data_IF_425291060425
#
_entry.id   IF_425291060425
#
_cell.length_a   1.000
_cell.length_b   1.000
_cell.length_c   1.000
_cell.angle_alpha   90.00
_cell.angle_beta   90.00
_cell.angle_gamma   90.00
#
_symmetry.space_group_name_H-M   'P 1'
#
loop_
_entity.id
_entity.type
_entity.pdbx_description
1 polymer ?
#
# COMPACT_ATOMS: atom_id res chain seq x y z
N UNK A 1 -10.70 17.96 4.01
CA UNK A 1 -11.85 17.92 2.58
C UNK A 1 -13.03 18.69 2.58
N UNK A 2 -13.51 19.43 1.95
CA UNK A 2 -14.66 20.37 1.75
C UNK A 2 -15.50 19.43 0.96
N UNK A 3 -16.80 18.84 1.32
CA UNK A 3 -17.64 17.93 0.46
C UNK A 3 -19.15 19.31 -0.24
N UNK A 4 -18.90 19.48 -1.44
CA UNK A 4 -19.84 20.34 -1.68
C UNK A 4 -21.44 19.14 -1.84
N UNK A 5 -22.52 19.97 -1.19
CA UNK A 5 -23.22 18.83 -1.00
C UNK A 5 -24.04 18.76 -2.33
N UNK A 6 -24.36 17.60 -3.03
CA UNK A 6 -24.85 18.13 -4.54
C UNK A 6 -26.89 18.57 -3.90
N UNK A 7 -27.23 18.69 -3.62
CA UNK A 7 -28.47 19.42 -3.44
C UNK A 7 -28.43 21.14 -2.91
N UNK A 8 -27.15 21.67 -3.51
CA UNK A 8 -27.13 22.86 -3.63
C UNK A 8 -27.66 23.69 -4.56
N UNK A 9 -28.44 23.23 -5.28
CA UNK A 9 -29.49 23.88 -6.08
C UNK A 9 -30.76 23.94 -6.08
N UNK A 10 -31.55 24.53 -5.78
CA UNK A 10 -32.77 25.29 -5.49
C UNK A 10 -33.70 25.16 -6.66
N UNK A 11 -35.02 25.34 -6.76
CA UNK A 11 -35.76 25.66 -7.74
C UNK A 11 -35.97 26.69 -7.23
N UNK A 12 -35.87 28.08 -8.68
CA UNK A 12 -35.83 29.15 -8.19
C UNK A 12 -37.07 29.57 -7.84
N UNK A 13 -37.40 30.65 -6.27
CA UNK A 13 -38.86 30.87 -6.12
C UNK A 13 -38.54 32.09 -5.59
N UNK A 14 -39.46 33.24 -6.05
CA UNK A 14 -39.61 34.94 -5.86
C UNK A 14 -39.67 35.08 -4.56
N UNK A 15 -40.10 33.89 -3.22
CA UNK A 15 -39.83 34.20 -1.92
C UNK A 15 -38.34 34.81 -1.26
N UNK A 16 -37.25 35.15 -2.11
CA UNK A 16 -36.20 35.81 -0.97
C UNK A 16 -35.19 34.21 -0.85
N UNK A 17 -34.23 34.60 0.33
CA UNK A 17 -32.89 33.52 -0.11
C UNK A 17 -33.72 32.51 1.00
N UNK A 18 -33.57 31.51 0.90
CA UNK A 18 -33.88 30.16 1.61
C UNK A 18 -32.98 28.72 2.26
N UNK A 19 -31.70 29.65 2.23
CA UNK A 19 -30.99 29.41 3.10
C UNK A 19 -30.64 27.84 2.66
N UNK A 20 -29.28 27.70 2.11
CA UNK A 20 -28.47 26.11 1.48
C UNK A 20 -28.21 25.41 2.25
N UNK A 21 -28.35 24.37 2.01
CA UNK A 21 -27.37 23.39 3.33
C UNK A 21 -25.82 23.22 3.12
N UNK A 22 -25.02 23.93 4.12
CA UNK A 22 -23.66 24.08 4.30
C UNK A 22 -22.84 23.22 3.91
N UNK A 23 -21.63 23.37 3.57
CA UNK A 23 -20.60 22.26 3.12
C UNK A 23 -20.45 21.38 3.63
N UNK A 24 -20.20 20.10 4.21
CA UNK A 24 -19.89 19.49 5.36
C UNK A 24 -18.29 19.77 5.41
N UNK A 25 -17.64 20.06 6.13
CA UNK A 25 -16.30 19.66 6.36
C UNK A 25 -15.58 18.33 6.93
N UNK A 26 -14.82 18.06 6.41
CA UNK A 26 -13.99 16.19 6.72
C UNK A 26 -12.73 16.97 7.39
N UNK A 27 -12.21 16.50 8.59
CA UNK A 27 -11.02 16.82 8.86
C UNK A 27 -10.72 15.09 9.31
N UNK A 28 -9.40 14.63 8.88
CA UNK A 28 -8.75 13.70 9.23
C UNK A 28 -7.95 14.15 10.27
N UNK A 29 -7.49 13.47 11.34
CA UNK A 29 -5.77 13.92 11.99
C UNK A 29 -4.89 12.57 12.00
N UNK A 30 -3.51 12.71 11.36
CA UNK A 30 -2.73 11.64 10.94
C UNK A 30 -1.83 11.66 12.24
N UNK A 31 -1.53 10.80 13.15
CA UNK A 31 -0.94 11.03 14.44
C UNK A 31 1.09 10.32 13.62
N UNK A 32 1.46 11.46 14.16
CA UNK A 32 2.72 10.58 13.51
C UNK A 32 3.61 9.99 14.81
N UNK A 33 3.85 8.49 14.92
CA UNK A 33 4.77 7.69 16.05
C UNK A 33 6.44 7.54 15.53
N UNK A 34 7.17 8.40 16.60
CA UNK A 34 8.94 8.50 16.41
C UNK A 34 9.15 7.07 16.54
N UNK A 35 9.98 6.34 15.55
CA UNK A 35 10.07 5.09 15.18
C UNK A 35 12.00 5.44 15.38
N UNK A 36 12.42 3.82 16.06
CA UNK A 36 14.21 3.76 15.91
C UNK A 36 14.18 2.65 14.96
N UNK A 37 15.38 2.74 14.36
CA UNK A 37 16.30 1.29 13.73
C UNK A 37 17.52 1.51 14.30
N UNK A 38 17.30 0.09 15.31
CA UNK A 38 19.01 -0.14 15.54
C UNK A 38 19.18 -1.84 14.73
N UNK A 39 20.65 -1.73 14.73
CA UNK A 39 21.44 -2.78 14.43
C UNK A 39 22.46 -3.05 15.13
N UNK A 40 22.52 -4.48 15.58
CA UNK A 40 23.87 -4.96 16.65
C UNK A 40 24.56 -5.95 15.90
N UNK A 41 25.28 -5.75 15.63
CA UNK A 41 26.22 -7.09 15.16
C UNK A 41 27.23 -8.08 15.87
N UNK A 42 27.52 -8.82 16.88
CA UNK A 42 28.65 -9.61 17.18
C UNK A 42 29.84 -9.56 16.48
N UNK A 43 30.78 -9.09 16.84
CA UNK A 43 32.38 -8.84 16.56
C UNK A 43 32.27 -10.51 15.89
N UNK A 44 32.15 -11.50 16.30
CA UNK A 44 31.93 -12.83 15.62
C UNK A 44 31.87 -13.51 14.75
N UNK A 45 30.52 -12.65 14.67
CA UNK A 45 29.22 -12.61 13.32
C UNK A 45 29.57 -11.74 12.13
N UNK A 46 30.04 -10.72 12.35
CA UNK A 46 31.10 -9.68 11.34
C UNK A 46 32.02 -10.50 11.06
N UNK A 47 32.76 -10.55 11.87
CA UNK A 47 34.26 -11.34 10.72
C UNK A 47 34.00 -12.24 10.45
N UNK A 48 32.99 -13.37 10.37
CA UNK A 48 32.74 -14.35 9.76
C UNK A 48 31.88 -14.08 8.31
N UNK A 49 31.32 -13.16 8.40
CA UNK A 49 30.80 -12.74 6.87
C UNK A 49 31.02 -11.49 6.14
N UNK A 50 32.52 -11.26 6.79
CA UNK A 50 32.37 -9.92 6.21
C UNK A 50 34.24 -10.37 5.67
N UNK A 51 34.97 -11.14 6.49
CA UNK A 51 35.59 -11.72 5.98
C UNK A 51 36.25 -12.65 4.59
N UNK A 52 34.85 -13.51 4.32
CA UNK A 52 34.56 -13.43 3.09
C UNK A 52 34.67 -13.06 2.16
N UNK A 53 33.67 -11.75 2.39
CA UNK A 53 34.07 -9.89 0.87
C UNK A 53 35.13 -9.86 1.03
N UNK A 54 35.72 -9.76 2.41
CA UNK A 54 37.22 -8.86 2.03
C UNK A 54 38.38 -9.94 1.93
N UNK A 55 38.55 -11.13 2.15
CA UNK A 55 39.43 -11.96 1.53
C UNK A 55 39.71 -12.17 0.42
N UNK A 56 38.24 -11.92 -0.36
CA UNK A 56 38.84 -11.68 -2.21
C UNK A 56 39.45 -10.39 -2.69
N UNK A 57 39.71 -9.36 -1.27
CA UNK A 57 40.16 -8.21 -1.76
C UNK A 57 41.08 -7.27 -0.92
N UNK A 58 42.45 -7.50 -1.31
CA UNK A 58 43.55 -7.16 -0.68
C UNK A 58 43.47 -5.68 -0.74
N UNK A 59 42.68 -5.09 -1.08
CA UNK A 59 43.11 -3.48 -0.67
C UNK A 59 41.56 -2.65 0.52
N UNK A 60 41.37 -3.51 1.34
CA UNK A 60 40.68 -2.86 2.93
C UNK A 60 41.07 -2.93 3.67
N UNK A 61 41.58 -1.62 4.41
CA UNK A 61 41.86 -1.27 5.40
C UNK A 61 41.08 -1.43 6.52
N UNK A 62 41.82 -2.53 7.65
CA UNK A 62 40.61 -3.45 8.64
C UNK A 62 40.20 -2.39 9.66
N UNK A 63 41.38 -1.31 9.77
CA UNK A 63 41.06 -0.80 10.91
C UNK A 63 40.56 0.72 10.79
N UNK A 64 39.79 1.11 9.29
CA UNK A 64 39.07 1.86 9.07
C UNK A 64 38.46 2.19 7.81
N UNK A 65 36.88 1.19 7.85
CA UNK A 65 36.15 1.09 7.21
C UNK A 65 35.18 2.17 6.15
N UNK A 66 35.39 3.38 6.73
CA UNK A 66 35.19 4.57 6.32
C UNK A 66 35.12 4.60 4.90
N UNK A 67 33.93 4.91 4.23
CA UNK A 67 34.23 5.07 2.57
C UNK A 67 34.25 3.73 2.01
N UNK A 68 34.45 2.82 2.70
CA UNK A 68 34.77 1.62 2.12
C UNK A 68 33.47 1.01 1.46
N UNK A 69 33.68 0.05 0.08
CA UNK A 69 32.61 -0.55 -0.66
C UNK A 69 31.93 -1.55 0.68
N UNK A 70 32.41 -2.10 1.76
CA UNK A 70 31.59 -2.71 2.69
C UNK A 70 30.76 -1.44 3.47
N UNK A 71 31.41 -0.51 4.12
CA UNK A 71 29.95 0.49 4.54
C UNK A 71 28.98 0.51 3.67
N UNK A 72 29.18 0.82 2.26
CA UNK A 72 28.30 1.26 1.52
C UNK A 72 27.05 -0.06 0.86
N UNK A 73 27.97 -1.45 1.53
CA UNK A 73 26.96 -2.54 1.26
C UNK A 73 26.23 -2.65 2.13
N UNK A 74 27.01 -2.76 3.43
CA UNK A 74 26.08 -2.52 4.86
C UNK A 74 24.66 -1.56 4.88
N UNK A 75 25.16 -0.36 4.54
CA UNK A 75 24.21 0.75 4.57
C UNK A 75 22.99 0.66 3.18
N UNK A 76 23.85 -0.08 2.76
CA UNK A 76 22.59 -0.17 1.78
C UNK A 76 21.56 -1.23 1.94
N UNK A 77 21.99 -2.15 3.03
CA UNK A 77 21.27 -3.68 3.00
C UNK A 77 20.44 -3.19 4.41
N UNK A 78 21.05 -2.28 5.58
CA UNK A 78 20.32 -1.50 6.07
C UNK A 78 19.41 -0.97 5.91
N UNK A 79 19.42 -0.03 4.93
CA UNK A 79 18.23 1.23 3.75
C UNK A 79 17.50 0.34 3.85
N UNK A 80 17.72 -0.53 3.03
CA UNK A 80 16.59 -2.02 2.57
C UNK A 80 15.58 -2.87 3.95
N UNK A 81 16.13 -2.99 5.00
CA UNK A 81 15.69 -3.70 6.13
C UNK A 81 14.45 -3.02 6.77
N UNK A 82 15.30 -1.19 6.71
CA UNK A 82 14.38 -0.21 7.56
C UNK A 82 13.38 0.03 6.55
N UNK A 83 13.17 0.00 4.78
CA UNK A 83 12.57 0.31 3.90
C UNK A 83 11.25 -0.39 4.04
N UNK A 84 11.93 -2.31 4.33
CA UNK A 84 10.80 -3.40 4.12
C UNK A 84 9.89 -3.16 5.53
N UNK A 85 10.81 -3.38 7.11
CA UNK A 85 10.20 -2.95 7.99
C UNK A 85 8.66 -1.43 8.12
N UNK A 86 9.66 -0.67 7.62
CA UNK A 86 8.20 0.21 7.47
C UNK A 86 6.99 -0.11 6.54
N UNK A 87 7.35 -0.79 5.57
CA UNK A 87 6.59 -0.98 4.39
C UNK A 87 5.39 -1.91 5.37
N UNK A 88 6.18 -2.87 5.73
CA UNK A 88 5.22 -4.18 6.27
C UNK A 88 4.56 -3.04 7.81
N UNK A 89 5.11 -2.78 8.31
CA UNK A 89 4.41 -1.81 9.19
C UNK A 89 3.68 -0.98 9.21
N UNK A 90 3.67 -0.17 8.14
CA UNK A 90 2.78 0.53 7.84
C UNK A 90 1.13 -0.03 7.42
N UNK A 91 1.29 -1.39 7.06
CA UNK A 91 0.22 -2.04 6.35
C UNK A 91 -0.78 -2.69 7.25
N UNK A 92 0.42 -3.67 7.79
CA UNK A 92 0.21 -4.68 9.18
C UNK A 92 -0.03 -4.34 10.86
N UNK A 93 0.47 -3.40 10.45
CA UNK A 93 1.46 -2.95 11.90
C UNK A 93 0.26 -3.59 12.88
N UNK A 94 0.44 -3.54 14.24
CA UNK A 94 -0.24 -3.47 15.84
C UNK A 94 0.30 -3.42 16.78
N UNK A 95 0.00 -2.44 17.26
CA UNK A 95 0.50 -2.12 18.88
C UNK A 95 0.40 -2.65 19.51
N UNK A 96 -0.81 -3.32 19.70
CA UNK A 96 -1.36 -4.33 20.59
C UNK A 96 -0.85 -5.97 20.34
N UNK A 97 0.19 -5.93 19.67
CA UNK A 97 0.60 -7.54 19.28
C UNK A 97 2.17 -7.40 20.07
N UNK A 98 2.72 -8.61 20.52
CA UNK A 98 3.19 -8.99 21.36
C UNK A 98 4.87 -8.86 20.89
N UNK A 99 4.87 -8.84 19.29
CA UNK A 99 6.22 -8.81 18.88
C UNK A 99 6.08 -8.93 17.17
N UNK A 100 7.13 -8.42 16.56
CA UNK A 100 7.32 -8.13 15.16
C UNK A 100 6.91 -6.54 14.79
N UNK A 101 5.95 -6.49 14.32
CA UNK A 101 4.97 -5.34 13.34
C UNK A 101 4.31 -4.20 14.69
N UNK A 102 4.84 -4.12 15.90
CA UNK A 102 3.89 -3.35 17.23
C UNK A 102 4.73 -2.18 17.00
N UNK A 103 5.48 -1.73 16.40
CA UNK A 103 5.68 0.29 16.40
C UNK A 103 4.65 1.17 16.10
N UNK A 104 3.90 0.72 15.37
CA UNK A 104 2.33 1.69 15.24
C UNK A 104 1.46 0.94 14.70
N UNK A 105 0.34 1.59 14.86
CA UNK A 105 -0.76 0.74 14.11
C UNK A 105 -0.77 0.88 12.46
N UNK A 106 -1.25 -0.20 11.79
CA UNK A 106 -0.87 -0.05 10.15
C UNK A 106 -2.43 0.37 9.65
N UNK A 107 -2.25 0.50 8.65
CA UNK A 107 -3.39 0.91 7.63
C UNK A 107 -4.85 -0.26 7.64
N UNK A 108 -4.18 -1.70 7.90
CA UNK A 108 -5.46 -2.68 7.78
C UNK A 108 -6.42 -2.66 9.37
N UNK A 109 -5.49 -2.29 10.13
CA UNK A 109 -5.64 -2.18 11.22
C UNK A 109 -7.17 -0.98 11.64
N UNK A 110 -6.79 0.40 10.95
CA UNK A 110 -7.38 1.31 10.69
C UNK A 110 -8.49 1.14 9.88
N UNK A 111 -8.20 0.48 8.91
CA UNK A 111 -9.57 0.36 8.06
C UNK A 111 -10.78 -0.58 9.11
N UNK A 112 -9.79 -1.78 9.27
CA UNK A 112 -10.67 -2.66 10.08
C UNK A 112 -11.85 -1.84 10.75
N UNK A 113 -11.23 -0.76 11.84
CA UNK A 113 -11.63 0.09 12.78
C UNK A 113 -12.57 1.14 12.41
N UNK A 114 -12.35 1.73 11.28
CA UNK A 114 -13.57 2.39 10.71
C UNK A 114 -14.63 1.68 9.84
N UNK A 115 -14.37 0.62 9.38
CA UNK A 115 -15.76 -0.53 8.86
C UNK A 115 -16.59 -0.73 10.31
N UNK A 116 -16.02 -1.27 11.08
CA UNK A 116 -17.23 -1.52 12.46
C UNK A 116 -17.64 -0.09 12.95
N UNK A 117 -17.03 0.93 12.70
CA UNK A 117 -17.59 2.38 12.84
C UNK A 117 -18.89 2.47 12.55
N UNK A 118 -19.37 1.84 11.12
CA UNK A 118 -20.20 2.09 10.32
C UNK A 118 -20.17 3.72 9.58
N UNK A 119 -18.65 3.94 9.56
CA UNK A 119 -19.04 5.34 8.24
C UNK A 119 -18.93 5.02 7.32
N UNK A 120 -19.98 6.09 6.84
CA UNK A 120 -20.22 5.78 5.37
C UNK A 120 -19.30 5.61 4.48
N UNK A 121 -19.02 4.84 3.52
CA UNK A 121 -18.48 4.71 2.52
C UNK A 121 -17.47 3.66 2.42
N UNK A 122 -17.23 2.98 3.75
CA UNK A 122 -16.14 1.79 3.76
C UNK A 122 -17.17 0.61 3.73
N UNK A 123 -16.89 -0.65 3.10
CA UNK A 123 -17.18 -1.98 2.78
C UNK A 123 -15.91 -3.21 3.06
N UNK A 124 -16.39 -3.81 3.79
CA UNK A 124 -15.66 -4.98 4.47
C UNK A 124 -16.08 -6.13 4.17
N UNK A 125 -15.49 -6.53 2.75
CA UNK A 125 -15.95 -7.85 2.30
C UNK A 125 -14.79 -8.75 2.79
N UNK A 126 -15.61 -9.45 3.78
CA UNK A 126 -14.93 -10.96 4.12
C UNK A 126 -14.90 -11.97 2.78
N UNK A 127 -13.62 -12.08 2.80
CA UNK A 127 -12.95 -13.30 1.74
C UNK A 127 -12.28 -14.52 2.36
N UNK A 128 -12.61 -15.35 2.35
CA UNK A 128 -11.74 -16.73 2.85
C UNK A 128 -10.69 -17.01 1.92
N UNK A 129 -9.65 -17.53 2.33
CA UNK A 129 -8.14 -17.65 1.57
C UNK A 129 -8.67 -18.97 0.25
N UNK A 130 -9.11 -19.60 0.69
CA UNK A 130 -9.99 -20.83 -0.14
C UNK A 130 -10.81 -20.37 -1.10
N UNK A 131 -10.93 -19.09 -1.30
CA UNK A 131 -11.93 -18.16 -2.31
C UNK A 131 -10.94 -17.40 -3.39
N UNK A 132 -9.89 -17.87 -2.90
CA UNK A 132 -8.80 -16.75 -3.69
C UNK A 132 -7.64 -17.70 -4.23
N UNK A 133 -8.06 -19.05 -5.04
CA UNK A 133 -7.12 -20.12 -5.44
C UNK A 133 -6.69 -19.94 -6.60
N UNK A 134 -7.85 -19.39 -7.56
CA UNK A 134 -7.94 -19.64 -9.37
C UNK A 134 -8.02 -18.36 -9.70
N UNK A 135 -7.33 -17.94 -10.61
CA UNK A 135 -6.85 -16.78 -11.57
C UNK A 135 -8.43 -15.85 -11.78
N UNK A 136 -9.91 -16.67 -12.09
CA UNK A 136 -10.89 -16.41 -11.95
C UNK A 136 -11.59 -15.52 -11.08
N UNK A 137 -10.59 -16.08 -9.77
CA UNK A 137 -11.39 -15.33 -8.44
C UNK A 137 -10.76 -14.12 -8.11
N UNK A 138 -9.90 -14.12 -8.73
CA UNK A 138 -8.97 -12.55 -8.09
C UNK A 138 -9.49 -11.55 -9.47
N UNK A 139 -10.21 -11.74 -10.59
CA UNK A 139 -11.21 -10.54 -11.14
C UNK A 139 -12.36 -10.82 -10.61
N UNK A 140 -13.14 -12.11 -9.87
CA UNK A 140 -14.48 -11.67 -9.47
C UNK A 140 -14.34 -11.17 -8.24
N UNK A 141 -13.91 -10.92 -6.97
CA UNK A 141 -13.06 -10.27 -6.31
C UNK A 141 -12.73 -8.51 -7.05
N UNK A 142 -12.21 -7.82 -7.83
CA UNK A 142 -11.80 -6.40 -8.31
C UNK A 142 -13.46 -6.25 -9.50
N UNK A 143 -14.06 -7.16 -9.92
CA UNK A 143 -15.65 -6.85 -9.99
C UNK A 143 -16.69 -6.32 -8.91
N UNK A 144 -16.72 -7.34 -8.01
CA UNK A 144 -17.13 -6.97 -6.92
C UNK A 144 -16.95 -5.88 -6.04
N UNK A 145 -15.35 -5.55 -5.71
CA UNK A 145 -14.78 -4.50 -5.28
C UNK A 145 -15.49 -3.24 -6.33
N UNK A 146 -15.09 -3.52 -6.89
CA UNK A 146 -15.85 -2.07 -8.13
C UNK A 146 -17.33 -2.05 -8.44
N UNK A 147 -17.93 -3.17 -8.41
CA UNK A 147 -19.88 -3.16 -8.13
C UNK A 147 -20.35 -2.74 -7.01
N UNK A 148 -19.94 -3.16 -6.45
CA UNK A 148 -19.94 -2.47 -4.86
C UNK A 148 -19.27 -1.17 -4.58
N UNK A 149 -18.86 -0.79 -5.44
CA UNK A 149 -18.32 0.75 -4.96
C UNK A 149 -19.47 1.70 -5.08
N UNK A 150 -18.87 3.06 -4.02
CA UNK A 150 -19.81 4.56 -3.88
C UNK A 150 -19.66 4.86 -5.27
N UNK A 151 -20.87 5.42 -5.74
CA UNK A 151 -20.98 6.10 -7.05
C UNK A 151 -19.72 7.41 -7.05
N UNK A 152 -19.16 8.00 -5.78
CA UNK A 152 -18.50 8.53 -5.18
C UNK A 152 -16.38 8.20 -6.09
N UNK A 153 -16.88 7.24 -6.12
CA UNK A 153 -15.59 6.44 -6.48
C UNK A 153 -15.45 6.79 -8.00
N UNK A 154 -16.72 6.86 -9.16
CA UNK A 154 -16.74 6.68 -10.30
C UNK A 154 -15.53 8.54 -10.56
N UNK A 155 -16.18 9.14 -9.75
CA UNK A 155 -16.41 10.59 -10.27
C UNK A 155 -14.29 10.97 -9.55
N UNK A 156 -13.57 10.15 -9.25
CA UNK A 156 -12.09 9.71 -8.34
C UNK A 156 -11.68 9.36 -9.90
N UNK A 157 -12.41 8.01 -10.21
CA UNK A 157 -11.62 7.25 -11.29
C UNK A 157 -11.44 8.15 -12.58
N UNK A 158 -12.87 8.32 -13.35
CA UNK A 158 -12.54 9.92 -14.11
C UNK A 158 -10.72 11.10 -14.02
N UNK A 159 -10.97 11.19 -12.38
CA UNK A 159 -9.84 11.98 -12.41
C UNK A 159 -8.48 11.17 -11.89
N UNK A 160 -8.46 9.94 -12.37
CA UNK A 160 -7.23 9.08 -12.80
C UNK A 160 -6.51 8.90 -10.62
N UNK A 161 -7.19 9.19 -9.54
CA UNK A 161 -7.37 9.28 -8.46
C UNK A 161 -6.88 7.84 -7.88
N UNK A 162 -7.88 6.64 -8.26
CA UNK A 162 -7.92 5.65 -7.55
C UNK A 162 -7.16 4.90 -8.10
N UNK A 163 -6.23 3.85 -6.85
CA UNK A 163 -5.93 2.78 -7.08
C UNK A 163 -6.27 1.40 -6.68
N UNK A 164 -5.85 0.11 -7.10
CA UNK A 164 -6.26 -1.03 -6.34
C UNK A 164 -5.43 -1.35 -5.73
N UNK A 165 -4.88 -1.26 -4.07
CA UNK A 165 -4.19 -2.17 -3.72
C UNK A 165 -4.19 -3.67 -3.33
N UNK A 166 -3.18 -4.49 -3.77
CA UNK A 166 -3.22 -5.50 -3.60
C UNK A 166 -2.44 -6.83 -3.69
N UNK A 167 -2.46 -7.94 -2.83
CA UNK A 167 -1.18 -8.80 -2.02
C UNK A 167 -0.89 -9.00 -3.58
N UNK A 168 0.99 -10.03 -3.47
CA UNK A 168 1.72 -10.00 -4.84
C UNK A 168 1.07 -11.45 -5.02
N UNK A 169 0.17 -11.96 -4.15
CA UNK A 169 -0.62 -13.11 -4.48
C UNK A 169 -2.09 -13.07 -5.64
N UNK A 170 -2.59 -11.92 -5.09
CA UNK A 170 -3.52 -11.48 -5.78
C UNK A 170 -3.22 -10.89 -7.65
N UNK A 171 -2.22 -10.07 -6.97
CA UNK A 171 -1.63 -9.63 -8.42
C UNK A 171 -1.05 -10.29 -9.38
N UNK A 172 -0.66 -11.61 -9.03
CA UNK A 172 -0.02 -13.06 -9.60
C UNK A 172 -1.12 -13.69 -10.13
N UNK A 173 -2.51 -14.08 -9.33
CA UNK A 173 -3.42 -14.53 -10.35
C UNK A 173 -4.44 -14.02 -11.41
N UNK A 174 -4.05 -12.53 -10.80
CA UNK A 174 -5.11 -11.70 -11.75
C UNK A 174 -3.78 -11.46 -13.15
N UNK A 175 -1.98 -11.55 -13.31
CA UNK A 175 -1.46 -11.95 -14.62
C UNK A 175 -2.14 -12.89 -14.89
N UNK A 176 -2.21 -14.13 -14.32
CA UNK A 176 -2.40 -15.40 -14.72
C UNK A 176 -3.83 -15.28 -15.58
N UNK A 177 -4.73 -14.54 -15.29
CA UNK A 177 -5.72 -14.80 -16.22
C UNK A 177 -5.31 -13.57 -17.54
N UNK A 178 -5.02 -12.46 -17.13
CA UNK A 178 -4.71 -11.94 -18.14
C UNK A 178 -4.13 -12.19 -19.39
N UNK A 179 -3.03 -13.33 -19.19
CA UNK A 179 -2.25 -14.25 -19.98
C UNK A 179 -3.06 -14.49 -20.47
N UNK A 180 -3.73 -15.74 -19.97
CA UNK A 180 -5.23 -17.08 -20.59
C UNK A 180 -5.95 -16.66 -21.42
N UNK A 181 -6.35 -15.05 -21.17
CA UNK A 181 -7.10 -14.14 -22.12
C UNK A 181 -6.32 -13.30 -23.29
N UNK A 182 -5.38 -13.63 -23.21
CA UNK A 182 -4.50 -12.82 -24.32
C UNK A 182 -4.92 -11.63 -24.33
N UNK A 183 -5.03 -10.60 -23.18
CA UNK A 183 -5.77 -9.70 -22.32
C UNK A 183 -4.29 -8.12 -22.49
N UNK A 184 -3.51 -8.49 -23.08
CA UNK A 184 -2.25 -7.17 -23.23
C UNK A 184 -2.73 -5.87 -22.91
N UNK A 185 -4.19 -5.64 -23.34
CA UNK A 185 -4.63 -4.24 -23.55
C UNK A 185 -5.06 -3.69 -21.65
N UNK A 186 -5.09 -5.05 -21.00
CA UNK A 186 -5.12 -4.37 -19.10
C UNK A 186 -4.28 -4.28 -18.43
N UNK A 187 -2.51 -3.60 -19.12
CA UNK A 187 -1.58 -3.57 -18.85
C UNK A 187 -1.29 -2.00 -19.17
N UNK A 188 -1.20 -0.93 -17.71
CA UNK A 188 -0.90 0.38 -18.46
C UNK A 188 0.73 0.42 -18.77
N UNK A 189 0.81 1.07 -19.72
CA UNK A 189 2.41 1.72 -19.68
C UNK A 189 2.69 3.03 -18.93
N UNK A 190 3.71 2.58 -17.82
CA UNK A 190 3.98 3.62 -17.05
C UNK A 190 5.28 4.29 -18.25
N UNK A 191 5.37 5.53 -17.57
CA UNK A 191 6.86 6.76 -18.10
C UNK A 191 7.86 5.84 -18.01
N UNK A 192 8.18 5.02 -17.48
CA UNK A 192 9.77 3.85 -17.47
C UNK A 192 9.69 2.99 -18.38
N UNK A 193 8.63 2.76 -18.86
CA UNK A 193 8.73 1.47 -19.95
C UNK A 193 7.85 0.16 -19.30
N UNK A 194 7.94 0.50 -17.88
CA UNK A 194 7.75 -1.16 -17.19
C UNK A 194 5.63 -1.07 -17.03
N UNK A 195 5.09 -1.83 -17.73
CA UNK A 195 3.53 -2.40 -17.64
C UNK A 195 3.40 -2.65 -16.14
N UNK A 196 2.25 -2.21 -15.79
CA UNK A 196 1.65 -2.05 -14.49
C UNK A 196 -0.10 -2.33 -14.68
N UNK A 197 -0.39 -3.48 -13.85
CA UNK A 197 -1.47 -4.19 -13.91
C UNK A 197 -2.36 -2.83 -13.70
N UNK A 198 -3.50 -3.03 -14.67
CA UNK A 198 -4.96 -2.37 -14.75
C UNK A 198 -6.73 -3.10 -14.75
N UNK A 199 -7.16 -2.59 -13.87
CA UNK A 199 -8.45 -2.93 -13.78
C UNK A 199 -9.88 -1.93 -14.15
N UNK A 200 -10.56 -2.51 -15.46
CA UNK A 200 -11.39 -1.37 -15.89
C UNK A 200 -10.54 -0.03 -16.02
N UNK A 201 -9.01 0.45 -16.54
CA UNK A 201 -8.37 1.53 -16.32
C UNK A 201 -7.77 2.01 -14.74
N UNK A 202 -7.97 1.68 -13.79
CA UNK A 202 -7.67 1.66 -12.40
C UNK A 202 -6.73 0.81 -11.96
N UNK A 203 -5.32 1.40 -11.57
CA UNK A 203 -3.78 0.65 -11.63
C UNK A 203 -4.71 -0.69 -10.79
N UNK A 204 -3.47 -1.55 -10.30
CA UNK A 204 -3.60 -2.01 -9.34
C UNK A 204 -2.21 -2.47 -8.76
N UNK A 205 -1.90 -2.00 -7.78
CA UNK A 205 -0.58 -2.23 -6.80
C UNK A 205 -0.37 -2.99 -6.10
N UNK A 206 0.96 -3.49 -6.42
CA UNK A 206 1.46 -4.42 -5.20
C UNK A 206 1.92 -4.08 -4.15
N UNK A 207 1.11 -4.31 -2.60
CA UNK A 207 1.88 -3.54 -1.36
C UNK A 207 3.09 -4.37 -1.13
N UNK A 208 3.39 -6.00 -1.97
CA UNK A 208 4.40 -6.36 -1.31
C UNK A 208 4.68 -6.80 -0.09
N UNK A 209 3.77 -7.60 0.84
CA UNK A 209 3.60 -7.82 1.81
C UNK A 209 3.91 -9.36 1.87
N UNK A 210 4.57 -9.55 1.00
CA UNK A 210 5.39 -11.17 1.01
C UNK A 210 6.41 -10.71 1.97
N UNK A 211 6.36 -11.92 2.98
CA UNK A 211 7.55 -12.40 3.90
C UNK A 211 8.80 -12.64 3.27
#
# INVERSE_FOLDING_TARGET
>A
LWDGQRNILQKYTAAGWNGGQAAKKYQKTIQLSPVKAELGFSAADYFAQVYELIAARADVNMDDLTGSKLEQAETTLFKQAVAEGIRATMWMGDTTGESGLNTFDGFLKALTAFAASEEEGIHDFSNTAAELSSPDDAVALFDRLWTEAACRLQDLKAEGQLAFFATSDICHLYEKYLDSKGADASYIDTVNGRRTLAYHGIPVVDVRLGA
#
